data_IF_501544643438
#
_entry.id   IF_501544643438
#
_cell.length_a   1.000
_cell.length_b   1.000
_cell.length_c   1.000
_cell.angle_alpha   90.00
_cell.angle_beta   90.00
_cell.angle_gamma   90.00
#
_symmetry.space_group_name_H-M   'P 1'
#
loop_
_entity.id
_entity.type
_entity.pdbx_description
1 polymer ?
#
# COMPACT_ATOMS: atom_id res chain seq x y z
N UNK A 1 5.00 -12.16 -3.27
CA UNK A 1 5.72 -13.52 -2.63
C UNK A 1 6.35 -12.57 -1.71
N UNK A 2 7.36 -12.04 -1.99
CA UNK A 2 8.70 -10.94 -1.08
C UNK A 2 7.47 -10.16 0.35
N UNK A 3 6.52 -9.78 0.28
CA UNK A 3 5.54 -8.79 1.39
C UNK A 3 5.56 -9.72 2.25
N UNK A 4 4.14 -10.95 1.63
CA UNK A 4 4.05 -11.75 2.29
C UNK A 4 4.77 -12.66 3.14
N UNK A 5 6.50 -12.48 2.85
CA UNK A 5 7.44 -13.32 3.38
C UNK A 5 8.44 -12.62 4.52
N UNK A 6 7.68 -11.10 5.05
CA UNK A 6 8.31 -10.37 5.37
C UNK A 6 8.18 -11.03 6.92
N UNK A 7 9.11 -10.84 7.71
CA UNK A 7 8.85 -11.85 9.52
C UNK A 7 8.04 -10.41 10.15
N UNK A 8 7.44 -8.89 9.62
CA UNK A 8 6.48 -8.46 10.29
C UNK A 8 5.87 -7.56 8.70
N UNK A 9 4.93 -7.29 8.49
CA UNK A 9 4.27 -6.58 7.47
C UNK A 9 3.80 -5.24 7.50
N UNK A 10 3.76 -4.46 6.66
CA UNK A 10 4.61 -3.32 5.71
C UNK A 10 3.06 -2.55 7.13
N UNK A 11 2.01 -2.79 7.39
CA UNK A 11 1.13 -2.04 7.95
C UNK A 11 0.58 -2.70 9.33
N UNK A 12 1.95 -3.71 9.81
CA UNK A 12 1.46 -4.59 11.44
C UNK A 12 1.14 -3.53 12.22
N UNK A 13 1.98 -2.57 12.03
CA UNK A 13 2.41 -1.16 13.77
C UNK A 13 1.06 -0.28 13.47
N UNK A 14 0.08 -0.52 12.98
CA UNK A 14 -1.58 0.14 12.61
C UNK A 14 -2.42 -0.88 13.19
N UNK A 15 -3.36 -0.10 14.10
CA UNK A 15 -4.74 -1.07 14.42
C UNK A 15 -5.17 -1.11 12.59
N UNK A 16 -6.35 -2.42 13.11
CA UNK A 16 -6.99 -2.36 11.33
C UNK A 16 -8.21 -1.57 11.50
N UNK A 17 -8.46 -0.90 12.71
CA UNK A 17 -9.43 0.06 12.87
C UNK A 17 -9.58 1.53 12.29
N UNK A 18 -8.28 1.66 12.34
CA UNK A 18 -7.05 2.87 11.87
C UNK A 18 -6.91 2.74 10.39
N UNK A 19 -6.41 1.49 10.17
CA UNK A 19 -6.35 1.59 8.32
C UNK A 19 -7.96 1.59 7.72
N UNK A 20 -8.21 0.58 8.55
CA UNK A 20 -10.42 0.72 7.78
C UNK A 20 -11.12 2.20 7.54
N UNK A 21 -10.61 2.95 8.85
CA UNK A 21 -11.48 4.43 8.51
C UNK A 21 -10.68 5.09 8.25
N UNK A 22 -9.49 5.47 7.00
CA UNK A 22 -8.60 5.74 6.69
C UNK A 22 -9.51 6.05 5.32
N UNK A 23 -9.90 7.54 5.29
CA UNK A 23 -10.84 7.53 4.13
C UNK A 23 -10.37 8.30 3.19
N UNK A 24 -9.49 9.66 3.57
CA UNK A 24 -8.76 10.68 2.68
C UNK A 24 -7.58 10.56 2.99
N UNK A 25 -7.36 11.24 2.07
CA UNK A 25 -5.24 11.67 2.03
C UNK A 25 -4.59 12.35 3.10
N UNK A 26 -5.37 13.23 3.57
CA UNK A 26 -4.29 13.84 5.48
C UNK A 26 -4.75 12.44 5.78
N UNK A 27 -5.29 11.35 6.24
CA UNK A 27 -5.76 10.46 7.24
C UNK A 27 -4.61 9.82 6.57
N UNK A 28 -4.89 8.97 5.79
CA UNK A 28 -3.29 8.33 4.89
C UNK A 28 -2.22 8.51 5.68
N UNK A 29 -1.95 10.27 5.45
CA UNK A 29 -0.71 11.01 5.85
C UNK A 29 -0.27 10.55 7.25
N UNK A 30 -1.06 10.99 8.20
CA UNK A 30 -1.36 10.63 9.11
C UNK A 30 -0.73 8.98 10.07
N UNK A 31 -1.72 8.02 9.23
CA UNK A 31 -1.03 7.15 9.16
C UNK A 31 0.15 6.59 9.07
N UNK A 32 0.27 7.14 7.91
CA UNK A 32 1.61 7.02 7.19
C UNK A 32 3.08 7.58 8.09
N UNK A 33 2.87 8.26 9.24
CA UNK A 33 3.96 9.20 10.26
C UNK A 33 3.80 8.21 11.38
N UNK A 34 3.14 7.42 11.61
CA UNK A 34 2.64 6.42 12.74
C UNK A 34 3.69 5.34 12.46
N UNK A 35 3.92 5.10 10.63
CA UNK A 35 4.93 3.50 10.84
C UNK A 35 6.45 4.21 10.60
N UNK A 36 7.17 2.87 11.27
CA UNK A 36 8.56 3.01 11.47
C UNK A 36 8.82 3.21 9.66
N UNK A 37 10.11 4.12 9.70
CA UNK A 37 10.68 4.86 8.80
C UNK A 37 11.14 3.82 7.49
N UNK A 38 11.60 2.15 7.99
CA UNK A 38 11.19 1.46 6.83
C UNK A 38 10.21 0.87 6.00
N UNK A 39 9.53 0.05 7.16
CA UNK A 39 7.79 0.20 6.85
C UNK A 39 7.05 1.10 5.84
N UNK A 40 7.39 2.53 6.22
CA UNK A 40 6.60 3.82 5.47
C UNK A 40 7.32 3.77 3.95
N UNK A 41 8.49 3.85 4.09
CA UNK A 41 9.04 3.75 3.13
C UNK A 41 8.91 2.85 1.68
N UNK A 42 9.22 1.25 2.13
CA UNK A 42 8.02 0.18 1.61
C UNK A 42 6.55 0.31 0.89
N UNK A 43 5.68 1.19 1.56
CA UNK A 43 4.45 1.20 1.76
C UNK A 43 4.43 1.88 0.27
N UNK A 44 5.32 3.54 0.78
CA UNK A 44 5.34 4.65 -0.41
C UNK A 44 5.71 4.01 -2.27
N UNK A 45 7.04 3.10 -2.06
CA UNK A 45 7.23 2.43 -2.75
C UNK A 45 6.59 1.45 -3.51
N UNK A 46 5.46 0.43 -2.82
CA UNK A 46 4.70 -0.52 -3.35
C UNK A 46 3.07 0.83 -3.61
N UNK A 47 3.16 1.44 -3.48
CA UNK A 47 1.70 2.38 -4.31
C UNK A 47 2.85 3.33 -5.39
N UNK A 48 3.98 3.65 -5.06
CA UNK A 48 4.63 4.10 -6.75
C UNK A 48 4.67 2.72 -7.45
N UNK A 49 4.85 1.75 -7.36
CA UNK A 49 5.02 0.74 -7.92
C UNK A 49 3.22 0.27 -8.55
N UNK A 50 2.57 0.60 -7.56
CA UNK A 50 0.83 0.10 -8.23
C UNK A 50 0.91 1.27 -9.25
N UNK A 51 1.23 2.60 -9.01
CA UNK A 51 1.09 4.13 -10.07
C UNK A 51 1.21 3.25 -11.78
N UNK A 52 3.29 3.31 -11.28
CA UNK A 52 3.81 2.61 -12.53
C UNK A 52 2.79 1.90 -13.57
N UNK A 53 2.47 0.63 -12.44
CA UNK A 53 2.20 -0.38 -13.57
C UNK A 53 0.64 0.29 -13.91
N UNK A 54 -0.14 0.64 -13.10
CA UNK A 54 -1.49 1.30 -13.68
C UNK A 54 -1.56 2.71 -15.07
N UNK A 55 -0.49 3.35 -15.15
CA UNK A 55 -0.12 3.93 -16.41
C UNK A 55 0.00 3.25 -17.63
N UNK A 56 0.51 1.66 -17.32
CA UNK A 56 0.48 0.81 -18.47
C UNK A 56 -0.58 0.00 -18.36
N UNK A 57 -1.85 0.51 -18.12
CA UNK A 57 -2.80 -0.48 -18.74
C UNK A 57 -3.26 -0.61 -19.88
N UNK A 58 -3.27 0.16 -20.86
CA UNK A 58 -3.72 -0.29 -21.97
C UNK A 58 -2.50 -0.96 -22.86
N UNK A 59 -1.59 -1.91 -22.44
CA UNK A 59 -0.82 -3.12 -22.76
C UNK A 59 -0.68 -3.95 -21.15
N UNK A 60 -0.93 -4.04 -20.20
CA UNK A 60 -0.93 -4.98 -19.21
C UNK A 60 -2.57 -5.37 -18.52
N UNK A 61 -3.78 -4.51 -19.26
CA UNK A 61 -4.92 -4.39 -18.92
C UNK A 61 -5.46 -4.21 -16.77
N UNK A 62 -4.32 -4.00 -16.50
CA UNK A 62 -4.49 -3.93 -14.93
C UNK A 62 -4.85 -2.22 -14.66
N UNK A 63 -6.34 -2.32 -14.09
CA UNK A 63 -6.76 -0.93 -13.98
C UNK A 63 -6.33 -0.52 -12.19
N UNK A 64 -6.05 0.81 -11.74
CA UNK A 64 -5.92 0.91 -10.32
C UNK A 64 -6.80 -0.26 -9.39
N UNK A 65 -8.01 -0.60 -9.88
CA UNK A 65 -9.15 -1.18 -8.67
C UNK A 65 -8.17 -2.79 -8.87
N UNK A 66 -7.80 -3.72 -9.87
CA UNK A 66 -7.25 -4.69 -10.05
C UNK A 66 -6.18 -4.92 -9.44
N UNK A 67 -5.52 -3.76 -9.66
CA UNK A 67 -4.01 -3.59 -8.75
C UNK A 67 -3.78 -3.66 -7.30
N UNK A 68 -4.82 -2.73 -6.78
CA UNK A 68 -5.33 -2.85 -5.58
C UNK A 68 -5.70 -4.17 -4.93
N UNK A 69 -6.63 -4.77 -5.47
CA UNK A 69 -7.20 -6.47 -4.60
C UNK A 69 -5.91 -7.28 -5.16
N UNK A 70 -4.67 -6.73 -5.77
CA UNK A 70 -3.86 -8.02 -6.10
C UNK A 70 -2.53 -7.51 -5.41
N UNK A 71 -2.62 -6.60 -4.61
CA UNK A 71 -1.59 -5.74 -3.34
C UNK A 71 -2.01 -6.38 -2.07
N UNK A 72 -3.75 -5.86 -1.33
CA UNK A 72 -4.56 -6.24 -0.70
C UNK A 72 -4.09 -7.62 0.42
N UNK A 73 -3.71 -8.78 -0.12
CA UNK A 73 -4.00 -10.08 0.20
C UNK A 73 -2.81 -10.76 1.02
#
# INVERSE_FOLDING_TARGET
AWFRELPEGVLDSLSPEQVLQCNSEEEFLELVTLLRPTPAALLNWAVELMADVVEEEELNKMNARNIAMVFAP
#
